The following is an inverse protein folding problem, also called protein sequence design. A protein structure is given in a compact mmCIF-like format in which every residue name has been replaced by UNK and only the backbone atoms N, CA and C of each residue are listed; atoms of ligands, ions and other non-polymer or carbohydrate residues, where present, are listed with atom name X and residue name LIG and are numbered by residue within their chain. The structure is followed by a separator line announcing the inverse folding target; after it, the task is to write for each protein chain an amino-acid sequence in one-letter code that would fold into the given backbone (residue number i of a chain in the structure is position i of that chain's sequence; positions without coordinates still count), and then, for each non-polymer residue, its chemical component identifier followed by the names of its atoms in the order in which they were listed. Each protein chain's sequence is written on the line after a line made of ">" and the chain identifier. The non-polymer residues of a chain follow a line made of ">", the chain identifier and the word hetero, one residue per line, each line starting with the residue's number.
data_IF_667102119326
#
_entry.id   IF_667102119326
#
_cell.length_a   1.000
_cell.length_b   1.000
_cell.length_c   1.000
_cell.angle_alpha   90.00
_cell.angle_beta   90.00
_cell.angle_gamma   90.00
#
_symmetry.space_group_name_H-M   'P 1'
#
loop_
_entity.id
_entity.type
_entity.pdbx_description
1 polymer ?
#
# COMPACT_ATOMS: atom_id res chain seq x y z
N UNK A 1 -9.24 -17.30 23.97
CA UNK A 1 -8.59 -18.34 22.78
C UNK A 1 -8.59 -19.91 23.80
N UNK A 2 -7.23 -19.62 24.19
CA UNK A 2 -6.74 -20.50 25.53
C UNK A 2 -7.63 -21.33 25.97
N UNK A 3 -8.28 -20.77 27.23
CA UNK A 3 -9.53 -21.63 27.77
C UNK A 3 -10.58 -22.24 26.87
N UNK A 4 -10.52 -21.64 25.55
CA UNK A 4 -11.52 -22.37 24.95
C UNK A 4 -11.02 -23.98 24.26
N UNK A 5 -9.63 -23.90 24.01
CA UNK A 5 -9.01 -24.79 22.94
C UNK A 5 -8.53 -26.17 24.30
N UNK A 6 -8.72 -25.57 25.45
CA UNK A 6 -8.38 -26.73 26.61
C UNK A 6 -9.19 -26.86 27.19
N UNK A 7 -10.43 -26.64 27.14
CA UNK A 7 -11.94 -26.93 27.99
C UNK A 7 -12.47 -27.67 26.97
N UNK A 8 -12.74 -27.12 25.97
CA UNK A 8 -13.57 -27.44 24.63
C UNK A 8 -13.30 -27.77 23.21
N UNK A 9 -12.06 -28.10 23.57
CA UNK A 9 -10.99 -28.02 22.03
C UNK A 9 -11.70 -29.15 21.14
N UNK A 10 -12.21 -30.44 21.49
CA UNK A 10 -12.61 -31.40 20.52
C UNK A 10 -13.59 -31.60 20.27
N UNK A 11 -14.79 -30.15 20.54
CA UNK A 11 -16.11 -29.67 20.24
C UNK A 11 -16.11 -29.14 19.28
N UNK A 12 -14.97 -28.75 18.42
CA UNK A 12 -14.96 -28.15 17.23
C UNK A 12 -13.54 -28.24 15.97
N UNK A 13 -13.61 -27.95 15.21
CA UNK A 13 -12.40 -27.74 14.06
C UNK A 13 -11.90 -26.34 13.90
N UNK A 14 -10.30 -26.16 13.87
CA UNK A 14 -9.98 -24.94 13.15
C UNK A 14 -10.35 -24.63 11.73
N UNK A 15 -10.93 -24.25 11.60
CA UNK A 15 -11.59 -23.82 10.04
C UNK A 15 -10.61 -22.50 9.75
N UNK A 16 -10.36 -22.60 8.06
CA UNK A 16 -9.71 -21.41 7.33
C UNK A 16 -10.12 -19.97 8.00
N UNK A 17 -11.68 -19.64 8.19
CA UNK A 17 -11.72 -18.64 8.81
C UNK A 17 -11.36 -18.11 10.33
N UNK A 18 -11.25 -19.00 11.11
CA UNK A 18 -10.71 -18.60 12.57
C UNK A 18 -9.62 -18.90 12.01
N UNK A 19 -8.73 -19.22 11.24
CA UNK A 19 -6.55 -18.62 11.21
C UNK A 19 -6.65 -17.53 10.44
N UNK A 20 -7.97 -17.16 9.47
CA UNK A 20 -8.06 -15.38 8.96
C UNK A 20 -8.19 -14.74 10.24
N UNK A 21 -9.47 -15.14 11.36
CA UNK A 21 -9.51 -13.68 12.30
C UNK A 21 -8.57 -14.00 13.15
N UNK A 22 -7.92 -14.75 12.98
CA UNK A 22 -6.68 -15.24 14.26
C UNK A 22 -5.64 -13.90 13.51
N UNK A 23 -5.22 -14.13 12.40
CA UNK A 23 -4.26 -13.02 11.69
C UNK A 23 -4.44 -11.86 11.83
N UNK A 24 -5.92 -11.52 11.12
CA UNK A 24 -6.56 -10.21 11.48
C UNK A 24 -6.46 -9.27 12.74
N UNK A 25 -6.31 -10.10 13.62
CA UNK A 25 -6.68 -9.46 15.37
C UNK A 25 -5.89 -8.47 15.10
N UNK A 26 -5.70 -7.74 15.68
CA UNK A 26 -4.58 -6.48 15.64
C UNK A 26 -5.14 -5.67 17.41
N UNK A 27 -5.38 -6.25 18.24
CA UNK A 27 -5.39 -6.08 19.85
C UNK A 27 -4.47 -7.71 20.18
N UNK A 28 -4.52 -9.08 19.68
CA UNK A 28 -3.46 -10.07 20.34
C UNK A 28 -3.37 -10.89 18.82
N UNK A 29 -2.79 -10.92 17.82
CA UNK A 29 -3.03 -11.70 16.46
C UNK A 29 -2.03 -12.74 17.02
N UNK A 30 -0.74 -11.82 17.26
CA UNK A 30 0.90 -12.90 17.51
C UNK A 30 0.16 -13.65 18.91
N UNK A 31 -0.30 -13.67 19.83
CA UNK A 31 -0.38 -14.52 20.68
C UNK A 31 -2.18 -15.81 20.52
N UNK A 32 -2.40 -14.78 19.57
CA UNK A 32 -3.96 -15.97 19.85
C UNK A 32 -2.89 -17.06 18.06
N UNK A 33 -2.31 -16.38 17.21
CA UNK A 33 -1.74 -17.10 16.01
C UNK A 33 -1.14 -18.24 16.52
N UNK A 34 -0.09 -18.01 17.36
CA UNK A 34 0.55 -18.51 18.24
C UNK A 34 -0.10 -19.97 18.79
N UNK A 35 -0.98 -19.51 19.57
CA UNK A 35 -1.62 -20.47 20.46
C UNK A 35 -2.40 -21.43 19.19
N UNK A 36 -3.05 -21.23 18.27
CA UNK A 36 -3.77 -22.00 16.81
C UNK A 36 -2.30 -22.82 16.95
N UNK A 37 -1.19 -22.36 16.61
CA UNK A 37 0.07 -22.89 15.48
C UNK A 37 0.48 -24.36 16.95
N UNK A 38 0.46 -23.86 17.76
CA UNK A 38 1.10 -24.50 19.27
C UNK A 38 0.54 -26.05 19.13
N UNK A 39 -1.41 -25.35 19.55
CA UNK A 39 -1.86 -26.14 20.29
C UNK A 39 -2.60 -27.41 18.87
N UNK A 40 -3.23 -26.56 17.80
CA UNK A 40 -3.99 -27.23 17.01
C UNK A 40 -3.41 -27.03 15.46
N UNK A 41 -2.12 -26.65 15.21
CA UNK A 41 -1.11 -26.45 13.95
C UNK A 41 -1.07 -27.37 12.96
N UNK A 42 -1.86 -28.82 13.09
CA UNK A 42 -2.00 -29.97 12.31
C UNK A 42 -3.15 -29.49 11.54
N UNK A 43 -4.30 -28.89 12.32
CA UNK A 43 -5.62 -28.74 11.76
C UNK A 43 -5.73 -28.32 10.05
N UNK A 44 -4.89 -27.06 10.40
CA UNK A 44 -4.98 -25.89 8.89
C UNK A 44 -4.14 -25.58 8.74
N UNK A 45 -4.00 -25.42 7.27
CA UNK A 45 -2.89 -25.07 5.97
C UNK A 45 -2.55 -23.30 6.63
N UNK A 46 -1.39 -22.61 5.88
CA UNK A 46 -1.27 -21.29 6.03
C UNK A 46 -2.11 -21.09 4.36
N UNK A 47 -2.81 -20.73 4.66
CA UNK A 47 -3.36 -20.05 2.92
C UNK A 47 -2.89 -18.78 2.62
N UNK A 48 -2.89 -18.34 1.19
CA UNK A 48 -3.18 -16.56 0.92
C UNK A 48 -3.86 -16.02 1.58
N UNK A 49 -4.91 -16.66 2.23
CA UNK A 49 -5.87 -15.48 2.55
C UNK A 49 -5.28 -15.21 4.14
N UNK A 50 -4.71 -16.10 4.34
CA UNK A 50 -4.23 -16.23 6.13
C UNK A 50 -3.45 -15.26 5.71
N UNK A 51 -2.08 -15.30 5.03
CA UNK A 51 -1.43 -14.18 4.86
C UNK A 51 -1.78 -12.51 4.56
N UNK A 52 -2.70 -12.50 3.89
CA UNK A 52 -3.28 -11.40 3.17
C UNK A 52 -3.81 -11.14 4.48
N UNK A 53 -4.88 -11.41 5.52
CA UNK A 53 -5.04 -10.71 6.57
C UNK A 53 -4.24 -10.22 7.58
N UNK A 54 -3.11 -11.11 7.91
CA UNK A 54 -1.98 -10.95 8.45
C UNK A 54 -1.67 -9.61 7.80
N UNK A 55 -0.75 -9.35 6.54
CA UNK A 55 -0.76 -8.09 6.10
C UNK A 55 -1.64 -6.76 5.72
N UNK A 56 -3.23 -7.04 6.06
CA UNK A 56 -3.67 -6.06 6.46
C UNK A 56 -3.82 -5.63 7.76
N UNK A 57 -3.47 -6.70 8.34
CA UNK A 57 -3.46 -5.96 9.92
C UNK A 57 -2.53 -4.66 10.40
N UNK A 58 -3.02 -3.63 11.28
CA UNK A 58 -2.86 -2.63 11.16
C UNK A 58 -1.97 -2.71 12.31
N UNK A 59 -2.07 -3.47 13.56
CA UNK A 59 -0.76 -3.52 14.29
C UNK A 59 -0.24 -4.46 15.29
N UNK A 60 -0.49 -5.55 14.73
CA UNK A 60 0.09 -6.44 14.59
C UNK A 60 0.37 -7.49 13.71
N UNK A 61 0.24 -6.90 12.27
CA UNK A 61 0.80 -8.03 10.95
C UNK A 61 1.78 -7.93 10.94
N UNK A 62 3.36 -7.27 11.18
CA UNK A 62 4.26 -7.35 11.12
C UNK A 62 4.32 -8.95 12.11
N UNK A 63 4.12 -9.27 12.99
CA UNK A 63 4.48 -10.02 14.03
C UNK A 63 3.59 -11.54 13.67
N UNK A 64 2.61 -11.48 13.53
CA UNK A 64 1.80 -12.23 12.98
C UNK A 64 2.89 -12.58 11.26
N UNK A 65 2.88 -12.06 10.73
CA UNK A 65 3.68 -12.41 9.54
C UNK A 65 5.17 -12.91 9.67
N UNK A 66 5.99 -12.47 10.89
CA UNK A 66 7.24 -13.11 11.58
C UNK A 66 7.04 -14.27 11.63
N UNK A 67 6.03 -14.84 12.49
CA UNK A 67 5.24 -16.12 13.87
C UNK A 67 5.56 -16.69 12.24
N UNK A 68 4.62 -16.64 11.06
CA UNK A 68 4.14 -17.66 10.27
C UNK A 68 4.98 -18.10 9.46
N UNK A 69 6.35 -17.12 8.85
CA UNK A 69 7.21 -17.45 8.02
C UNK A 69 8.09 -18.20 9.03
N UNK A 70 8.09 -18.12 10.16
CA UNK A 70 9.21 -18.47 11.44
C UNK A 70 8.83 -20.36 11.38
N UNK A 71 7.66 -20.42 11.47
CA UNK A 71 6.93 -21.66 11.85
C UNK A 71 6.42 -22.79 10.95
N UNK A 72 5.93 -21.80 9.83
CA UNK A 72 5.50 -22.65 8.76
C UNK A 72 5.80 -21.62 7.67
N UNK A 73 6.98 -21.77 7.14
CA UNK A 73 7.32 -20.72 6.30
C UNK A 73 7.18 -21.67 4.54
N UNK A 74 7.27 -22.50 4.60
CA UNK A 74 7.40 -23.29 3.36
C UNK A 74 5.62 -23.45 2.74
N UNK A 75 4.76 -23.26 3.47
CA UNK A 75 2.97 -22.58 3.49
C UNK A 75 3.03 -21.30 2.84
N UNK A 76 3.71 -21.03 3.89
CA UNK A 76 3.22 -19.03 3.45
C UNK A 76 3.56 -19.15 1.41
N UNK A 77 3.45 -18.39 1.25
CA UNK A 77 2.97 -18.20 -0.47
C UNK A 77 2.63 -16.55 -0.60
N UNK A 78 3.40 -15.94 -1.19
CA UNK A 78 3.42 -14.06 -0.94
C UNK A 78 3.13 -14.05 -2.30
N UNK A 79 1.79 -14.00 -2.39
CA UNK A 79 0.79 -13.36 -3.90
C UNK A 79 0.80 -11.87 -3.76
N UNK A 80 0.65 -11.67 -5.18
CA UNK A 80 0.30 -10.27 -5.03
C UNK A 80 -0.27 -9.48 -4.64
N UNK A 81 -1.35 -10.04 -3.94
CA UNK A 81 -2.70 -9.62 -3.31
C UNK A 81 -2.01 -9.40 -2.15
N UNK A 82 -1.35 -10.45 -1.25
CA UNK A 82 -0.38 -9.87 -0.30
C UNK A 82 0.38 -8.86 -0.08
N UNK A 83 1.24 -8.62 -1.33
CA UNK A 83 1.55 -7.19 -1.68
C UNK A 83 1.10 -6.29 -1.53
N UNK A 84 -0.08 -6.50 -2.53
CA UNK A 84 -0.66 -4.94 -2.41
C UNK A 84 -1.49 -4.81 -1.06
N UNK A 85 -2.06 -5.97 0.03
CA UNK A 85 -2.49 -5.43 0.87
C UNK A 85 -1.32 -5.02 1.49
N UNK A 86 0.01 -5.40 2.22
CA UNK A 86 0.84 -5.09 2.61
C UNK A 86 1.02 -3.18 2.42
N UNK A 87 1.18 -2.91 1.25
CA UNK A 87 1.10 -1.59 0.24
C UNK A 87 0.01 -1.28 0.67
N UNK A 88 -1.19 -1.40 1.00
CA UNK A 88 -2.34 -0.74 1.55
C UNK A 88 -2.24 -0.64 3.17
N UNK A 89 -1.53 -0.93 3.62
CA UNK A 89 -1.65 -1.18 4.99
C UNK A 89 -1.72 0.29 5.57
N UNK A 90 -2.42 1.02 6.28
CA UNK A 90 -2.20 2.03 6.45
C UNK A 90 -1.84 2.82 7.86
N UNK A 91 -1.43 1.94 9.02
CA UNK A 91 -0.51 1.94 10.11
C UNK A 91 0.99 1.01 10.18
N UNK A 92 1.21 0.19 9.82
CA UNK A 92 1.85 -0.87 9.58
C UNK A 92 2.78 -1.45 8.50
N UNK A 93 2.33 -0.42 7.24
CA UNK A 93 2.84 -0.99 6.09
C UNK A 93 3.80 -0.81 5.68
N UNK A 94 4.74 0.15 5.64
CA UNK A 94 5.99 -0.20 6.23
C UNK A 94 6.86 -1.08 6.48
N UNK A 95 6.45 -1.41 7.62
CA UNK A 95 7.24 -2.54 8.70
C UNK A 95 6.79 -4.15 8.05
N UNK A 96 5.39 -4.24 7.19
CA UNK A 96 5.06 -5.37 6.90
C UNK A 96 5.23 -5.82 5.46
N UNK A 97 5.71 -4.85 4.87
CA UNK A 97 6.47 -4.35 3.17
C UNK A 97 7.79 -5.17 3.33
N UNK A 98 8.26 -4.15 4.16
CA UNK A 98 10.40 -4.35 4.47
C UNK A 98 10.01 -6.08 5.01
N UNK A 99 9.65 -6.11 5.98
CA UNK A 99 9.46 -7.96 5.65
C UNK A 99 8.96 -8.82 4.93
N UNK A 100 8.04 -8.34 4.17
CA UNK A 100 7.98 -9.37 3.41
C UNK A 100 9.31 -9.13 1.90
N UNK A 101 9.95 -8.05 1.96
CA UNK A 101 11.01 -7.46 0.97
C UNK A 101 12.41 -8.24 1.27
N UNK A 102 12.43 -8.58 2.77
CA UNK A 102 13.43 -8.86 3.44
C UNK A 102 14.17 -10.58 3.35
N UNK A 103 12.70 -11.43 3.74
CA UNK A 103 12.62 -12.57 4.00
C UNK A 103 12.04 -13.15 2.55
N UNK A 104 11.15 -12.53 2.15
CA UNK A 104 10.35 -13.55 0.25
C UNK A 104 10.98 -12.15 -0.20
N UNK A 105 11.87 -12.03 -0.74
CA UNK A 105 12.30 -10.56 -2.33
C UNK A 105 12.23 -12.04 -3.35
N UNK A 106 12.46 -12.74 -3.69
CA UNK A 106 12.36 -13.36 -4.91
C UNK A 106 10.47 -13.81 -5.40
N UNK A 107 9.76 -13.77 -3.81
CA UNK A 107 8.42 -14.37 -4.61
C UNK A 107 7.81 -12.91 -4.77
N UNK A 108 8.10 -11.80 -3.83
CA UNK A 108 7.64 -10.72 -4.17
C UNK A 108 7.59 -9.68 -5.66
N UNK A 109 6.74 -9.64 -6.25
CA UNK A 109 6.40 -9.01 -7.09
C UNK A 109 6.19 -7.45 -7.03
N UNK A 110 6.84 -6.33 -7.75
CA UNK A 110 6.05 -4.93 -7.74
C UNK A 110 5.27 -4.66 -8.65
N UNK A 111 3.81 -5.00 -9.05
CA UNK A 111 3.25 -4.84 -9.82
C UNK A 111 2.41 -3.33 -9.83
N UNK A 112 1.85 -2.80 -11.18
CA UNK A 112 1.31 -1.57 -11.16
C UNK A 112 0.37 -1.28 -9.73
N UNK A 113 -0.60 -1.96 -9.38
CA UNK A 113 -1.93 -2.46 -8.20
C UNK A 113 -1.07 -2.27 -7.23
N UNK A 114 0.02 -2.97 -7.11
CA UNK A 114 1.25 -2.70 -6.15
C UNK A 114 1.65 -0.81 -5.23
N UNK A 115 2.20 -0.92 -6.48
CA UNK A 115 2.44 1.15 -6.76
C UNK A 115 1.16 1.77 -6.30
N UNK A 116 0.21 1.31 -7.13
CA UNK A 116 -1.00 2.69 -7.07
C UNK A 116 -1.79 2.13 -5.48
N UNK A 117 -1.72 0.77 -4.64
CA UNK A 117 -1.84 0.76 -3.61
C UNK A 117 -1.04 1.72 -2.73
N UNK A 118 0.20 1.97 -2.68
CA UNK A 118 0.97 2.30 -2.08
C UNK A 118 1.15 4.21 -2.01
N UNK A 119 0.74 4.48 -3.32
CA UNK A 119 0.28 5.73 -3.50
C UNK A 119 -0.80 6.06 -3.15
N UNK A 120 -1.83 5.86 -3.34
CA UNK A 120 -3.06 5.98 -2.75
C UNK A 120 -3.66 5.54 -1.17
N UNK A 121 -2.18 5.20 -0.28
CA UNK A 121 -1.95 4.86 1.02
C UNK A 121 -2.04 6.00 1.80
N UNK A 122 -3.30 6.62 2.48
CA UNK A 122 -3.16 7.89 3.27
C UNK A 122 -2.26 7.78 4.68
N UNK A 123 -1.90 6.75 5.25
CA UNK A 123 -1.74 6.77 6.30
C UNK A 123 0.29 6.22 6.45
N UNK A 124 0.58 5.68 5.62
CA UNK A 124 1.82 4.84 5.51
C UNK A 124 2.33 5.00 4.14
N UNK A 125 1.64 5.72 3.26
CA UNK A 125 1.70 5.30 1.59
C UNK A 125 3.18 5.83 1.27
N UNK A 126 3.18 7.21 1.68
CA UNK A 126 4.53 8.05 1.42
C UNK A 126 6.10 6.73 1.99
N UNK A 127 6.41 6.01 3.23
CA UNK A 127 7.18 5.83 3.71
C UNK A 127 7.37 3.96 3.01
N UNK A 128 6.17 3.38 2.27
CA UNK A 128 6.07 2.53 1.72
C UNK A 128 6.42 2.84 0.37
N UNK A 129 5.86 3.91 0.04
CA UNK A 129 6.76 4.23 -1.69
C UNK A 129 8.54 4.49 -1.87
N UNK A 130 9.07 5.04 -0.57
CA UNK A 130 10.07 4.88 -0.32
C UNK A 130 10.94 3.89 -0.43
N UNK A 131 10.62 3.41 0.21
CA UNK A 131 10.90 1.84 0.07
C UNK A 131 10.56 1.07 -1.21
N UNK A 132 9.89 1.63 -1.44
CA UNK A 132 9.58 0.63 -2.97
C UNK A 132 10.55 1.08 -4.48
N UNK A 133 10.95 2.69 -4.19
CA UNK A 133 11.57 3.60 -5.13
C UNK A 133 12.94 3.26 -4.60
N UNK A 134 13.45 3.23 -3.45
CA UNK A 134 14.85 2.64 -2.80
C UNK A 134 15.44 1.33 -3.29
N UNK A 135 14.59 0.04 -3.21
CA UNK A 135 15.14 -1.17 -3.11
C UNK A 135 14.57 -1.85 -4.59
N UNK A 136 13.39 -1.24 -4.89
CA UNK A 136 12.61 -2.04 -6.54
C UNK A 136 12.56 -0.85 -7.47
N UNK A 137 13.31 0.14 -7.59
CA UNK A 137 13.20 1.94 -8.57
C UNK A 137 12.94 1.07 -10.24
N UNK A 138 13.59 0.11 -10.35
CA UNK A 138 13.35 -0.62 -11.89
C UNK A 138 12.22 -1.23 -12.01
N UNK A 139 11.17 -1.76 -11.10
CA UNK A 139 10.15 -2.68 -11.55
C UNK A 139 8.91 -1.42 -10.91
N UNK A 140 9.16 -0.20 -10.46
CA UNK A 140 8.28 0.91 -10.01
C UNK A 140 7.77 1.33 -11.19
N UNK A 141 6.70 1.35 -12.00
CA UNK A 141 6.15 1.69 -12.74
C UNK A 141 4.93 2.49 -12.03
N UNK A 142 5.46 3.76 -12.56
CA UNK A 142 4.96 5.31 -12.10
C UNK A 142 4.03 5.38 -13.68
N UNK A 143 2.62 4.79 -13.80
CA UNK A 143 1.66 5.05 -14.29
C UNK A 143 0.67 6.09 -14.21
N UNK A 144 -0.45 6.52 -15.00
CA UNK A 144 -1.45 7.78 -14.89
C UNK A 144 -2.10 7.33 -13.53
N UNK A 145 -2.80 5.92 -13.40
CA UNK A 145 -3.13 5.78 -12.59
C UNK A 145 -2.78 5.68 -10.82
N UNK A 146 -1.25 5.06 -11.67
CA UNK A 146 -0.80 5.41 -9.83
C UNK A 146 -0.63 6.73 -9.38
N UNK A 147 -0.33 7.87 -10.20
CA UNK A 147 -0.37 9.40 -10.25
C UNK A 147 -1.89 9.83 -9.67
N UNK A 148 -2.84 9.34 -10.53
CA UNK A 148 -4.14 9.29 -10.04
C UNK A 148 -4.40 9.13 -8.32
N UNK A 149 -3.89 7.71 -8.24
CA UNK A 149 -4.11 7.27 -6.48
C UNK A 149 -3.70 8.22 -5.45
N UNK A 150 -2.09 8.51 -5.78
CA UNK A 150 -1.20 9.71 -5.04
C UNK A 150 -1.85 10.82 -5.01
N UNK A 151 -2.93 11.33 -6.33
CA UNK A 151 -3.31 12.59 -6.20
C UNK A 151 -4.41 12.52 -5.44
N UNK A 152 -5.28 11.67 -5.42
CA UNK A 152 -6.95 11.42 -4.79
C UNK A 152 -6.46 11.20 -3.11
N UNK A 153 -5.21 11.43 -2.38
CA UNK A 153 -4.22 10.68 -1.25
C UNK A 153 -4.31 12.13 -0.81
N UNK A 154 -5.31 12.43 0.40
CA UNK A 154 -4.94 14.10 0.84
C UNK A 154 -4.03 14.48 1.71
N UNK A 155 -3.86 12.94 2.75
CA UNK A 155 -2.48 13.64 3.66
C UNK A 155 -1.41 13.35 3.48
N UNK A 156 -1.12 12.11 2.88
CA UNK A 156 0.06 11.89 2.28
C UNK A 156 0.55 11.87 0.62
N UNK A 157 -0.65 12.21 -0.07
CA UNK A 157 -0.63 12.56 -1.75
C UNK A 157 0.50 13.60 -2.10
N UNK A 158 0.37 14.87 -1.05
CA UNK A 158 1.70 15.98 -1.40
C UNK A 158 2.88 15.14 -1.30
N UNK A 159 3.44 14.30 -0.28
CA UNK A 159 4.89 13.42 -0.05
C UNK A 159 5.28 12.53 -1.05
N UNK A 160 3.88 11.42 -1.39
CA UNK A 160 4.02 10.79 -2.51
C UNK A 160 4.19 11.36 -3.73
N UNK A 161 3.64 12.24 -3.44
CA UNK A 161 3.42 13.18 -5.48
C UNK A 161 5.03 13.55 -5.47
N UNK A 162 5.55 14.34 -4.39
CA UNK A 162 7.25 14.86 -4.39
C UNK A 162 7.96 13.56 -4.86
N UNK A 163 8.05 12.33 -3.96
CA UNK A 163 8.51 11.24 -4.49
C UNK A 163 8.92 10.61 -6.02
N UNK A 164 7.53 10.81 -6.69
CA UNK A 164 7.41 10.56 -7.86
C UNK A 164 7.71 11.29 -8.77
N UNK A 165 7.75 12.74 -8.77
CA UNK A 165 8.65 13.88 -9.69
C UNK A 165 10.16 13.89 -9.36
N UNK A 166 10.62 13.17 -7.74
CA UNK A 166 11.90 13.15 -8.23
C UNK A 166 12.67 12.07 -8.79
N UNK A 167 11.82 11.47 -9.27
CA UNK A 167 12.88 10.40 -10.31
C UNK A 167 12.73 10.51 -11.44
N UNK A 168 13.74 9.91 -12.26
CA UNK A 168 14.68 10.13 -13.30
C UNK A 168 13.56 10.83 -14.45
N UNK A 169 13.41 11.89 -15.13
CA UNK A 169 13.56 11.81 -16.73
C UNK A 169 13.17 10.99 -17.32
N UNK A 170 11.86 10.00 -17.14
CA UNK A 170 11.58 8.88 -17.75
C UNK A 170 10.66 7.87 -17.12
N UNK A 171 10.60 8.49 -16.16
CA UNK A 171 9.55 7.56 -14.66
C UNK A 171 7.97 7.90 -15.01
N UNK A 172 7.76 9.21 -15.40
CA UNK A 172 6.73 9.33 -16.10
C UNK A 172 6.32 10.13 -16.60
N UNK A 173 5.44 9.87 -17.96
CA UNK A 173 4.92 10.46 -19.18
C UNK A 173 3.94 11.63 -18.71
N UNK A 174 4.02 12.37 -18.78
CA UNK A 174 3.01 13.60 -18.60
C UNK A 174 1.97 13.95 -19.79
N UNK A 175 0.87 12.82 -19.57
CA UNK A 175 0.11 13.22 -20.82
C UNK A 175 -0.55 14.23 -20.77
N UNK A 176 -1.57 14.71 -21.53
CA UNK A 176 -2.26 15.79 -21.35
C UNK A 176 -3.34 15.90 -20.09
N UNK A 177 -3.92 14.43 -20.58
CA UNK A 177 -5.09 14.16 -19.49
C UNK A 177 -4.57 13.53 -18.26
N UNK A 178 -3.05 13.54 -18.52
CA UNK A 178 -2.62 13.37 -16.69
C UNK A 178 -2.42 14.72 -16.09
N UNK A 179 -2.36 15.70 -16.71
CA UNK A 179 -1.87 17.09 -16.31
C UNK A 179 -3.27 17.88 -16.12
N UNK A 180 -4.06 17.16 -16.64
CA UNK A 180 -5.84 17.70 -16.65
C UNK A 180 -6.42 16.66 -15.29
N UNK A 181 -5.98 15.47 -14.89
CA UNK A 181 -6.19 15.10 -13.63
C UNK A 181 -5.81 15.58 -12.74
N UNK A 182 -4.09 16.09 -12.97
CA UNK A 182 -3.81 17.21 -11.47
C UNK A 182 -4.20 18.31 -11.04
N UNK A 183 -4.40 18.73 -12.33
CA UNK A 183 -5.03 20.21 -11.82
C UNK A 183 -6.52 20.06 -11.33
N UNK A 184 -7.17 19.32 -11.30
CA UNK A 184 -8.58 19.02 -10.84
C UNK A 184 -8.59 17.94 -9.34
N UNK A 185 -7.46 17.72 -9.01
CA UNK A 185 -7.36 16.77 -7.86
C UNK A 185 -6.56 17.84 -6.76
N UNK A 186 -5.07 18.51 -7.44
CA UNK A 186 -4.08 18.88 -6.33
C UNK A 186 -4.95 20.06 -5.97
N UNK A 187 -3.73 20.46 -4.72
CA UNK A 187 -3.62 21.72 -4.15
C UNK A 187 -2.52 22.50 -5.67
N UNK A 188 -2.53 23.84 -5.17
CA UNK A 188 -1.62 24.85 -5.57
C UNK A 188 -0.52 24.37 -5.53
N UNK A 189 0.05 24.10 -4.44
CA UNK A 189 1.43 23.36 -4.26
C UNK A 189 2.22 22.34 -5.10
N UNK A 190 1.30 21.20 -4.80
CA UNK A 190 1.50 20.43 -5.86
C UNK A 190 1.24 20.51 -7.16
N UNK A 191 0.27 21.43 -7.11
CA UNK A 191 0.77 21.86 -8.85
C UNK A 191 2.01 22.71 -9.78
N UNK A 192 2.21 23.75 -8.54
CA UNK A 192 3.39 24.03 -8.63
C UNK A 192 4.76 23.79 -8.83
N UNK A 193 4.89 22.55 -7.98
CA UNK A 193 6.42 21.37 -7.71
C UNK A 193 6.16 20.95 -9.25
N UNK A 194 5.12 20.38 -9.64
CA UNK A 194 5.06 20.05 -11.36
C UNK A 194 5.65 20.87 -12.08
N UNK A 195 4.59 22.11 -11.81
CA UNK A 195 5.69 23.05 -13.28
C UNK A 195 6.67 23.42 -12.66
N UNK A 196 7.33 23.46 -11.64
CA UNK A 196 8.89 23.95 -11.82
C UNK A 196 9.67 22.64 -12.01
N UNK A 197 9.44 21.21 -11.18
CA UNK A 197 10.06 20.34 -11.88
C UNK A 197 9.96 20.35 -13.22
N UNK A 198 8.86 20.53 -13.90
CA UNK A 198 8.39 19.54 -15.32
C UNK A 198 7.76 20.19 -16.24
N UNK A 199 7.85 21.64 -15.90
CA UNK A 199 7.34 22.25 -16.82
C UNK A 199 7.62 22.36 -18.19
N UNK A 200 8.41 22.46 -18.55
CA UNK A 200 9.13 21.93 -19.89
C UNK A 200 8.08 20.56 -20.30
N UNK A 201 8.13 19.63 -19.92
CA UNK A 201 7.12 18.88 -20.32
C UNK A 201 5.33 18.49 -20.58
N UNK A 202 5.03 19.77 -19.43
CA UNK A 202 3.78 19.82 -19.13
C UNK A 202 3.13 21.13 -20.48
N UNK A 203 2.09 20.15 -21.49
CA UNK A 203 1.04 21.17 -22.29
C UNK A 203 -0.38 21.64 -21.26
N UNK A 204 0.14 23.06 -20.90
CA UNK A 204 -1.45 23.71 -20.61
C UNK A 204 -1.71 23.91 -21.69
N UNK A 205 -3.66 23.02 -21.68
CA UNK A 205 -4.60 23.17 -22.47
C UNK A 205 -5.89 23.58 -22.14
N UNK A 206 -6.63 24.10 -22.68
CA UNK A 206 -8.00 24.54 -21.99
C UNK A 206 -8.70 23.99 -21.41
N UNK A 207 -8.94 22.53 -21.01
CA UNK A 207 -9.09 21.29 -20.62
C UNK A 207 -8.73 21.34 -18.81
N UNK A 208 -7.32 21.58 -18.91
CA UNK A 208 -6.58 21.98 -17.75
C UNK A 208 -6.77 22.78 -17.11
N UNK A 209 -7.31 24.22 -17.62
CA UNK A 209 -7.38 25.16 -16.87
C UNK A 209 -9.09 25.19 -16.31
N UNK A 210 -9.76 24.75 -17.32
CA UNK A 210 -11.09 24.13 -16.23
C UNK A 210 -10.92 23.29 -15.13
N UNK A 211 -10.11 22.37 -15.51
CA UNK A 211 -9.69 21.48 -14.34
C UNK A 211 -9.39 22.14 -13.14
N UNK A 212 -8.71 22.70 -13.47
CA UNK A 212 -7.87 23.69 -12.58
C UNK A 212 -9.10 25.11 -11.91
N UNK A 213 -9.72 25.24 -12.59
CA UNK A 213 -10.55 26.25 -11.85
C UNK A 213 -11.78 25.88 -11.25
N UNK A 214 -12.26 24.60 -11.61
CA UNK A 214 -13.75 23.66 -11.02
C UNK A 214 -12.99 22.85 -10.36
N UNK A 215 -11.88 23.13 -9.91
CA UNK A 215 -11.16 22.38 -8.78
C UNK A 215 -11.20 23.14 -7.06
N UNK A 216 -12.10 22.90 -6.25
CA UNK A 216 -12.59 23.47 -5.57
C UNK A 216 -11.51 23.86 -3.84
N UNK A 217 -10.28 23.51 -4.16
CA UNK A 217 -8.66 23.51 -3.46
C UNK A 217 -8.31 24.78 -3.86
N UNK A 218 -8.40 24.98 -5.64
CA UNK A 218 -7.60 26.02 -6.35
C UNK A 218 -8.47 27.50 -6.67
N UNK A 219 -9.63 27.13 -6.15
CA UNK A 219 -11.06 28.51 -6.50
C UNK A 219 -10.15 30.00 -6.16
N UNK A 220 -9.66 29.79 -5.55
CA UNK A 220 -8.72 31.45 -4.35
C UNK A 220 -7.30 31.74 -5.77
N UNK A 221 -6.39 30.78 -6.13
CA UNK A 221 -5.56 31.86 -6.53
C UNK A 221 -5.36 30.80 -8.18
N UNK A 222 -6.23 30.82 -9.18
CA UNK A 222 -6.03 30.50 -10.51
C UNK A 222 -6.48 32.02 -11.17
N UNK A 223 -6.90 32.56 -10.75
CA UNK A 223 -7.57 34.28 -10.82
C UNK A 223 -6.87 35.31 -10.99
N UNK A 224 -5.42 35.07 -11.10
CA UNK A 224 -3.70 35.95 -11.10
C UNK A 224 -2.76 35.30 -11.80
N UNK A 225 -3.16 34.89 -13.48
CA UNK A 225 -2.89 34.67 -14.25
C UNK A 225 -3.32 35.48 -15.31
N UNK A 226 -3.46 37.17 -15.45
CA UNK A 226 -4.08 37.82 -16.19
C UNK A 226 -2.91 38.78 -16.72
#
# INVERSE_FOLDING_TARGET
>A
MALLLEQRGAEFKITEEVVVAAAGNTSSGKEVMALLLEQRGAEFKITKEVVKAAARNRDSGKEVIALLLEQRGTEVKITEEVVKAAAGNRHSGKEVMALLLEQCGAEVKITEEVVKAAAGNWGSGKEVMELLLEQHSAEVKITEEVVKAAAGNRPSGKEVMALLLEQPRGGIVLTPGLVETLAGSFNAQSMALLLEQRGAEVKIMEEVVKAAASNRYNGEKVSRLQ
#
